data_IF_766381685323
#
_entry.id   IF_766381685323
#
_cell.length_a   1.000
_cell.length_b   1.000
_cell.length_c   1.000
_cell.angle_alpha   90.00
_cell.angle_beta   90.00
_cell.angle_gamma   90.00
#
_symmetry.space_group_name_H-M   'P 1'
#
loop_
_entity.id
_entity.type
_entity.pdbx_description
1 polymer ?
#
# COMPACT_ATOMS: atom_id res chain seq x y z
N UNK A 1 -21.02 -4.40 3.37
CA UNK A 1 -20.34 -3.46 2.22
C UNK A 1 -18.54 -4.41 2.21
N UNK A 2 -18.65 -4.88 1.29
CA UNK A 2 -17.38 -6.11 1.36
C UNK A 2 -16.32 -5.37 0.63
N UNK A 3 -16.07 -3.80 0.77
CA UNK A 3 -15.35 -3.67 0.20
C UNK A 3 -13.94 -3.17 1.44
N UNK A 4 -14.21 -3.60 2.43
CA UNK A 4 -13.04 -3.56 3.13
C UNK A 4 -12.14 -4.38 4.14
N UNK A 5 -12.93 -5.34 3.54
CA UNK A 5 -12.26 -6.96 3.64
C UNK A 5 -10.99 -7.02 2.30
N UNK A 6 -11.31 -6.35 1.02
CA UNK A 6 -10.66 -6.54 0.13
C UNK A 6 -9.45 -5.27 -0.10
N UNK A 7 -10.05 -4.10 0.70
CA UNK A 7 -8.44 -3.30 0.71
C UNK A 7 -7.81 -3.92 1.62
N UNK A 8 -8.46 -4.19 2.45
CA UNK A 8 -6.68 -4.75 3.48
C UNK A 8 -6.63 -6.49 3.13
N UNK A 9 -7.00 -6.89 2.30
CA UNK A 9 -6.39 -8.34 1.76
C UNK A 9 -5.10 -7.60 0.59
N UNK A 10 -5.84 -6.57 -0.16
CA UNK A 10 -4.59 -5.90 -0.80
C UNK A 10 -3.72 -5.36 -0.49
N UNK A 11 -3.55 -4.71 0.60
CA UNK A 11 -2.86 -4.02 1.83
C UNK A 11 -1.74 -4.48 2.29
N UNK A 12 -2.34 -6.36 2.66
CA UNK A 12 -1.52 -7.05 3.59
C UNK A 12 -0.40 -7.39 2.10
N UNK A 13 -0.68 -8.00 0.53
CA UNK A 13 -0.06 -8.29 -0.15
C UNK A 13 0.90 -7.20 -0.70
N UNK A 14 0.42 -5.66 -0.87
CA UNK A 14 1.56 -4.42 -0.55
C UNK A 14 2.29 -4.45 0.58
N UNK A 15 1.99 -4.51 1.63
CA UNK A 15 3.30 -4.88 2.41
C UNK A 15 4.36 -5.98 2.39
N UNK A 16 3.97 -7.10 2.05
CA UNK A 16 4.70 -7.95 2.11
C UNK A 16 5.74 -7.94 0.70
N UNK A 17 5.22 -7.19 -0.13
CA UNK A 17 6.20 -6.81 -1.46
C UNK A 17 6.57 -5.99 -0.68
N UNK A 18 6.56 -4.80 -0.20
CA UNK A 18 7.42 -3.53 0.69
C UNK A 18 8.33 -4.50 1.25
N UNK A 19 7.80 -4.99 2.28
CA UNK A 19 8.95 -5.66 3.55
C UNK A 19 10.11 -6.34 2.14
N UNK A 20 9.94 -6.85 0.88
CA UNK A 20 11.05 -7.55 0.40
C UNK A 20 11.97 -6.55 -0.15
N UNK A 21 11.47 -4.79 -0.22
CA UNK A 21 12.44 -4.13 -0.96
C UNK A 21 13.04 -3.78 0.53
N UNK A 22 12.28 -3.34 1.25
CA UNK A 22 12.69 -2.44 2.45
C UNK A 22 13.58 -3.65 3.21
N UNK A 23 13.90 -5.46 3.22
CA UNK A 23 15.13 -5.85 3.58
C UNK A 23 15.82 -5.96 2.59
N UNK A 24 15.89 -6.06 1.50
CA UNK A 24 17.03 -5.59 0.30
C UNK A 24 17.53 -4.40 -0.09
N UNK A 25 16.81 -3.43 0.88
CA UNK A 25 17.36 -2.11 1.02
C UNK A 25 18.35 -2.31 2.20
N UNK A 26 18.19 -2.98 2.94
CA UNK A 26 19.03 -2.73 4.23
C UNK A 26 20.29 -3.69 3.95
N UNK A 27 20.30 -4.79 3.57
CA UNK A 27 21.26 -5.63 2.63
C UNK A 27 22.00 -4.94 2.04
N UNK A 28 21.71 -4.05 1.65
CA UNK A 28 22.25 -3.03 0.54
C UNK A 28 23.33 -1.88 0.99
N UNK A 29 22.54 -1.39 1.92
CA UNK A 29 23.22 0.32 2.93
C UNK A 29 21.83 0.28 3.94
N UNK A 30 22.43 0.41 5.05
CA UNK A 30 21.90 0.86 6.54
C UNK A 30 21.14 2.39 5.92
N UNK A 31 22.05 3.37 5.32
CA UNK A 31 21.48 4.56 4.88
C UNK A 31 20.44 4.60 3.62
N UNK A 32 20.37 3.63 2.78
CA UNK A 32 19.09 3.37 2.27
C UNK A 32 17.86 3.06 2.53
N UNK A 33 18.26 1.90 3.25
CA UNK A 33 17.36 1.18 3.62
C UNK A 33 16.20 1.88 4.77
N UNK A 34 16.87 3.10 5.67
CA UNK A 34 16.17 4.06 6.39
C UNK A 34 15.75 5.26 5.08
N UNK A 35 16.71 5.85 3.96
CA UNK A 35 15.37 6.52 3.36
C UNK A 35 14.54 5.68 2.59
N UNK A 36 14.42 4.44 2.39
CA UNK A 36 13.39 3.94 1.49
C UNK A 36 12.04 3.52 2.63
N UNK A 37 12.46 3.70 4.13
CA UNK A 37 11.34 3.64 5.17
C UNK A 37 10.99 5.10 5.74
N UNK A 38 11.57 6.25 5.67
CA UNK A 38 11.26 7.28 5.88
C UNK A 38 10.84 8.47 4.90
N UNK A 39 11.36 7.78 3.17
CA UNK A 39 10.55 8.77 2.18
C UNK A 39 9.94 7.34 1.31
N UNK A 40 8.37 7.64 1.63
CA UNK A 40 7.50 6.64 1.08
C UNK A 40 7.80 6.99 -0.71
N UNK A 41 7.84 8.03 -1.08
CA UNK A 41 8.41 7.99 -2.60
C UNK A 41 9.46 7.51 -3.48
N UNK A 42 10.55 7.51 -2.15
CA UNK A 42 11.93 6.67 -2.49
C UNK A 42 11.60 5.18 -2.60
N UNK A 43 10.70 4.67 -2.11
CA UNK A 43 11.27 3.34 -1.95
C UNK A 43 10.14 2.85 -3.75
N UNK A 44 9.23 4.07 -4.50
CA UNK A 44 9.35 3.43 -5.89
C UNK A 44 10.64 3.73 -6.71
N UNK A 45 11.47 4.79 -6.40
CA UNK A 45 13.04 5.35 -6.98
C UNK A 45 13.90 3.96 -7.27
N UNK A 46 13.91 3.63 -5.47
CA UNK A 46 14.41 2.20 -5.33
C UNK A 46 14.01 0.87 -5.83
N UNK A 47 12.51 0.67 -5.85
CA UNK A 47 11.83 -0.33 -6.56
C UNK A 47 12.50 -0.95 -8.50
N UNK A 48 12.35 0.64 -8.68
CA UNK A 48 12.53 0.27 -10.29
C UNK A 48 14.34 0.36 -10.46
N UNK A 49 14.85 1.43 -9.48
CA UNK A 49 16.13 1.69 -10.14
C UNK A 49 17.37 0.74 -9.77
N UNK A 50 17.25 0.60 -8.29
CA UNK A 50 18.32 -0.34 -7.82
C UNK A 50 17.46 -1.75 -7.01
N UNK A 51 16.37 -2.14 -7.42
CA UNK A 51 16.17 -3.80 -6.99
C UNK A 51 16.42 -4.42 -7.75
N UNK A 52 17.34 -5.50 -7.60
CA UNK A 52 18.08 -6.71 -8.96
C UNK A 52 17.68 -8.04 -7.75
N UNK A 53 16.47 -8.59 -8.39
CA UNK A 53 16.14 -9.87 -7.96
C UNK A 53 15.30 -10.55 -9.04
N UNK A 54 15.39 -12.12 -9.13
CA UNK A 54 14.92 -12.01 -10.31
C UNK A 54 13.58 -12.45 -10.55
N UNK A 55 12.88 -12.34 -9.81
CA UNK A 55 11.21 -11.80 -9.50
C UNK A 55 10.87 -10.25 -9.66
N UNK A 56 12.19 -9.59 -10.01
CA UNK A 56 11.89 -8.21 -9.69
C UNK A 56 10.63 -7.62 -10.05
N UNK A 57 10.35 -8.02 -11.38
CA UNK A 57 8.98 -7.47 -12.17
C UNK A 57 7.64 -7.60 -11.43
N UNK A 58 7.55 -9.19 -10.83
CA UNK A 58 6.75 -9.19 -10.37
C UNK A 58 6.05 -8.92 -8.74
N UNK A 59 7.70 -8.33 -7.84
CA UNK A 59 7.47 -7.57 -6.76
C UNK A 59 7.26 -6.43 -6.81
N UNK A 60 7.28 -5.71 -8.09
CA UNK A 60 7.17 -4.46 -8.22
C UNK A 60 5.80 -4.10 -8.38
N UNK A 61 5.53 -4.94 -9.69
CA UNK A 61 3.85 -4.81 -10.27
C UNK A 61 3.23 -5.22 -9.07
N UNK A 62 3.12 -6.13 -8.22
CA UNK A 62 2.24 -6.75 -7.19
C UNK A 62 2.26 -5.69 -5.88
N UNK A 63 3.48 -5.01 -5.57
CA UNK A 63 3.58 -3.75 -4.75
C UNK A 63 2.40 -2.35 -5.85
N UNK A 64 3.16 -2.27 -6.58
CA UNK A 64 2.10 -1.13 -7.37
C UNK A 64 0.65 -1.02 -7.48
N UNK A 65 -0.11 -2.22 -8.13
CA UNK A 65 -0.92 -2.82 -8.08
C UNK A 65 -1.60 -2.89 -6.91
N UNK A 66 -1.04 -3.53 -6.22
CA UNK A 66 -1.87 -3.98 -4.53
C UNK A 66 -1.88 -2.45 -4.11
N UNK A 67 -0.87 -1.48 -3.55
CA UNK A 67 -0.85 -0.70 -3.48
C UNK A 67 -2.20 0.57 -3.86
N UNK A 68 -2.02 0.76 -5.06
CA UNK A 68 -3.03 1.46 -5.77
C UNK A 68 -4.42 1.10 -5.40
N UNK A 69 -4.74 -0.73 -5.88
CA UNK A 69 -6.08 -1.40 -5.32
C UNK A 69 -6.41 -0.97 -4.17
N UNK A 70 -5.85 -0.88 -2.98
CA UNK A 70 -5.99 -1.18 -1.62
C UNK A 70 -6.48 0.68 -1.32
N UNK A 71 -5.38 1.66 -2.07
CA UNK A 71 -6.06 3.32 -1.67
C UNK A 71 -7.11 3.26 -2.39
N UNK A 72 -7.68 2.63 -3.42
CA UNK A 72 -8.96 3.10 -4.14
C UNK A 72 -10.33 2.01 -3.41
N UNK A 73 -10.12 1.19 -3.08
CA UNK A 73 -10.88 0.34 -1.79
C UNK A 73 -11.02 0.93 -0.76
N UNK A 74 -9.65 1.48 -0.46
CA UNK A 74 -10.51 2.32 1.17
C UNK A 74 -10.94 3.22 0.60
N UNK A 75 -10.14 3.97 0.28
CA UNK A 75 -10.91 5.64 -0.23
C UNK A 75 -12.72 5.49 -0.57
N UNK A 76 -13.33 4.17 -1.32
CA UNK A 76 -14.22 4.39 -1.80
C UNK A 76 -15.02 3.77 -0.90
N UNK A 77 -14.51 2.81 0.26
CA UNK A 77 -15.04 2.55 1.22
C UNK A 77 -15.30 3.71 2.67
N UNK A 78 -14.08 4.12 2.74
CA UNK A 78 -14.67 6.12 3.41
C UNK A 78 -15.85 6.87 3.07
N UNK A 79 -15.72 6.94 1.52
CA UNK A 79 -16.51 7.88 1.14
C UNK A 79 -18.42 6.89 1.08
N UNK A 80 -18.20 5.79 1.24
CA UNK A 80 -19.63 5.02 1.52
C UNK A 80 -19.92 4.88 2.80
N UNK A 81 -18.70 4.68 3.57
CA UNK A 81 -19.13 5.09 5.36
C UNK A 81 -19.69 6.41 5.70
N UNK A 82 -19.40 7.51 4.95
CA UNK A 82 -19.73 9.15 5.07
C UNK A 82 -21.46 9.12 4.40
N UNK A 83 -21.55 8.50 3.09
CA UNK A 83 -22.66 8.91 2.59
C UNK A 83 -23.68 7.87 3.58
N UNK A 84 -23.06 6.82 4.30
CA UNK A 84 -23.83 6.01 5.04
C UNK A 84 -24.49 7.14 6.08
N UNK A 85 -23.57 7.80 6.94
CA UNK A 85 -23.58 8.64 8.31
C UNK A 85 -24.57 9.96 8.00
N UNK A 86 -24.54 10.30 6.27
CA UNK A 86 -24.98 11.89 6.12
C UNK A 86 -26.73 11.29 6.11
N UNK A 87 -27.18 10.34 6.42
CA UNK A 87 -28.36 9.50 5.67
C UNK A 87 -28.93 9.15 7.05
N UNK A 88 -28.51 8.66 7.81
CA UNK A 88 -28.70 8.53 9.30
C UNK A 88 -29.69 9.86 9.47
N UNK A 89 -31.04 10.31 10.03
CA UNK A 89 -31.92 11.28 10.39
C UNK A 89 -31.09 10.90 12.24
N UNK A 90 -31.29 12.13 12.42
CA UNK A 90 -31.00 12.29 13.98
C UNK A 90 -31.88 11.83 14.81
N UNK A 91 -31.28 11.29 15.74
CA UNK A 91 -32.45 10.31 16.73
C UNK A 91 -33.04 11.41 17.64
N UNK A 92 -34.50 11.47 17.32
CA UNK A 92 -34.94 12.46 18.10
C UNK A 92 -35.38 13.81 17.29
N UNK A 93 -36.88 13.96 16.75
CA UNK A 93 -37.58 15.10 17.28
C UNK A 93 -39.15 14.09 17.43
#
# INVERSE_FOLDING_TARGET
>A
MPLLPLAILFSLVALVCAAFLVVHAFRRSVGTGVMVLLIPCYVLFYAFSQFEHRRKGLIVAGFMSCTVLAAVFLGLSVHAVTAATVHVPPPGF
#
